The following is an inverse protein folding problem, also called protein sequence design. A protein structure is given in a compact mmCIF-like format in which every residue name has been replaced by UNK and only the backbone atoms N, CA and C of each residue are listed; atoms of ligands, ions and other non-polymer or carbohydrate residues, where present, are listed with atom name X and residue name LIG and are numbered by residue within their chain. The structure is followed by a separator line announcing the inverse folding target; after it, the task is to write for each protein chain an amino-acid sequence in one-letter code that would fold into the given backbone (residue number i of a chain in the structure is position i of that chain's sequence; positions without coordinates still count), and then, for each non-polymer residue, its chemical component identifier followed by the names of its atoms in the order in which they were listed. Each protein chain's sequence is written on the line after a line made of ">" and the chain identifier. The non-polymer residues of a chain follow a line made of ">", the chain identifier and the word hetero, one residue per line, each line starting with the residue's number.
data_IF_661021641531
#
_entry.id   IF_661021641531
#
_cell.length_a   1.000
_cell.length_b   1.000
_cell.length_c   1.000
_cell.angle_alpha   90.00
_cell.angle_beta   90.00
_cell.angle_gamma   90.00
#
_symmetry.space_group_name_H-M   'P 1'
#
loop_
_entity.id
_entity.type
_entity.pdbx_description
1 polymer ?
#
# COMPACT_ATOMS: atom_id res chain seq x y z
N UNK A 1 -11.83 -5.13 14.32
CA UNK A 1 -11.92 -4.51 12.53
C UNK A 1 -11.49 -4.87 11.59
N UNK A 2 -12.30 -4.57 10.97
CA UNK A 2 -12.40 -5.41 9.15
C UNK A 2 -11.63 -4.34 8.15
N UNK A 3 -11.54 -5.11 7.02
CA UNK A 3 -11.26 -4.09 6.09
C UNK A 3 -12.08 -4.84 5.15
N UNK A 4 -12.40 -3.56 3.96
CA UNK A 4 -12.82 -4.13 2.85
C UNK A 4 -12.51 -3.85 1.64
N UNK A 5 -12.82 -4.34 0.13
CA UNK A 5 -12.62 -3.61 -0.73
C UNK A 5 -13.62 -2.82 -0.86
N UNK A 6 -13.80 -1.47 -1.80
CA UNK A 6 -14.41 -0.27 -1.93
C UNK A 6 -14.73 -0.30 -3.53
N UNK A 7 -15.99 -1.27 -3.58
CA UNK A 7 -15.81 -1.73 -5.72
C UNK A 7 -16.66 -0.10 -6.17
N UNK A 8 -17.86 0.68 -5.33
CA UNK A 8 -18.51 0.95 -5.80
C UNK A 8 -18.40 2.43 -4.97
N UNK A 9 -18.82 3.83 -5.48
CA UNK A 9 -18.97 4.93 -4.77
C UNK A 9 -17.98 5.72 -4.11
N UNK A 10 -16.15 5.18 -4.33
CA UNK A 10 -15.55 5.37 -3.86
C UNK A 10 -15.44 6.82 -3.23
N UNK A 11 -16.37 7.56 -4.24
CA UNK A 11 -15.99 9.08 -4.18
C UNK A 11 -16.98 9.48 -2.57
N UNK A 12 -18.20 8.59 -1.69
CA UNK A 12 -18.44 8.88 -0.89
C UNK A 12 -17.54 9.03 0.40
N UNK A 13 -15.95 8.84 0.07
CA UNK A 13 -14.56 8.20 0.67
C UNK A 13 -13.98 9.70 0.42
N UNK A 14 -14.08 10.50 -0.23
CA UNK A 14 -13.36 12.12 -0.49
C UNK A 14 -12.95 12.76 0.59
N UNK A 15 -13.84 13.37 1.54
CA UNK A 15 -13.61 13.80 2.64
C UNK A 15 -12.08 13.38 3.71
N UNK A 16 -12.40 11.69 3.36
CA UNK A 16 -11.17 11.07 4.19
C UNK A 16 -9.66 10.70 3.11
N UNK A 17 -10.31 10.93 1.99
CA UNK A 17 -8.98 10.60 1.10
C UNK A 17 -8.40 12.44 0.77
N UNK A 18 -8.69 12.95 1.18
CA UNK A 18 -9.04 14.91 1.01
C UNK A 18 -7.70 14.76 2.27
N UNK A 19 -7.51 14.05 3.39
CA UNK A 19 -6.89 14.33 4.36
C UNK A 19 -5.15 14.30 4.10
N UNK A 20 -5.05 13.33 3.33
CA UNK A 20 -3.88 12.83 2.92
C UNK A 20 -3.23 13.34 1.60
N UNK A 21 -4.18 14.08 0.37
CA UNK A 21 -3.85 14.11 -0.87
C UNK A 21 -4.97 15.58 -0.93
N UNK A 22 -4.63 17.25 -0.41
CA UNK A 22 -5.72 18.23 -0.46
C UNK A 22 -6.25 18.87 -1.39
N UNK A 23 -5.87 18.33 -2.63
CA UNK A 23 -6.24 18.37 -4.27
C UNK A 23 -7.39 17.63 -4.51
N UNK A 24 -8.33 17.35 -4.64
CA UNK A 24 -9.36 16.72 -5.29
C UNK A 24 -9.32 16.11 -6.62
N UNK A 25 -8.69 16.89 -7.68
CA UNK A 25 -8.25 16.56 -9.20
C UNK A 25 -7.28 16.00 -9.06
N UNK A 26 -6.25 16.03 -7.68
CA UNK A 26 -5.36 14.81 -8.07
C UNK A 26 -5.52 13.52 -7.58
N UNK A 27 -6.65 13.37 -6.53
CA UNK A 27 -7.20 12.11 -6.76
C UNK A 27 -7.93 11.71 -7.39
N UNK A 28 -8.54 12.24 -8.23
CA UNK A 28 -9.89 11.73 -9.46
C UNK A 28 -8.69 11.12 -10.44
N UNK A 29 -7.51 11.67 -10.50
CA UNK A 29 -6.52 11.31 -11.47
C UNK A 29 -6.35 9.30 -11.33
N UNK A 30 -6.40 8.78 -9.82
CA UNK A 30 -6.68 7.67 -9.82
C UNK A 30 -7.23 6.76 -9.18
N UNK A 31 -8.33 7.30 -8.46
CA UNK A 31 -9.81 6.88 -7.57
C UNK A 31 -10.13 5.78 -8.56
N UNK A 32 -10.58 6.18 -9.71
CA UNK A 32 -11.80 4.97 -10.63
C UNK A 32 -10.80 3.82 -11.19
N UNK A 33 -9.45 4.33 -11.39
CA UNK A 33 -8.79 2.99 -11.82
C UNK A 33 -7.87 1.94 -10.59
N UNK A 34 -8.15 3.31 -9.93
CA UNK A 34 -7.13 2.31 -8.38
C UNK A 34 -7.96 1.17 -7.42
N UNK A 35 -7.17 0.20 -7.26
CA UNK A 35 -8.41 -0.59 -6.10
C UNK A 35 -8.40 0.17 -4.84
N UNK A 36 -9.80 0.80 -4.26
CA UNK A 36 -9.63 1.07 -2.85
C UNK A 36 -10.05 0.35 -1.84
N UNK A 37 -9.53 0.50 -0.52
CA UNK A 37 -9.94 -0.63 0.58
C UNK A 37 -10.24 0.74 1.88
N UNK A 38 -11.27 0.09 2.53
CA UNK A 38 -11.58 0.81 4.00
C UNK A 38 -11.25 -0.27 4.95
N UNK A 39 -10.74 0.34 6.21
CA UNK A 39 -10.29 -0.23 7.32
C UNK A 39 -11.47 0.18 8.66
N UNK A 40 -12.86 -0.44 8.87
CA UNK A 40 -14.08 -0.25 10.17
C UNK A 40 -13.13 -0.96 11.39
N UNK A 41 -13.91 -0.11 11.92
CA UNK A 41 -13.62 -0.89 13.33
C UNK A 41 -14.56 -1.63 13.98
N UNK A 42 -15.14 -1.57 15.03
CA UNK A 42 -15.49 -2.59 16.06
C UNK A 42 -17.28 -2.37 15.74
N UNK A 43 -17.37 -1.04 15.77
CA UNK A 43 -18.65 -0.25 15.51
C UNK A 43 -19.02 -0.44 14.58
N UNK A 44 -18.53 -0.37 13.20
CA UNK A 44 -18.38 -0.47 12.05
C UNK A 44 -18.09 1.19 11.06
N UNK A 45 -17.72 1.74 11.99
CA UNK A 45 -17.17 3.09 11.67
C UNK A 45 -15.62 3.00 10.73
N UNK A 46 -15.91 3.73 9.60
CA UNK A 46 -14.81 3.85 8.70
C UNK A 46 -13.14 4.48 9.61
N UNK A 47 -12.48 4.10 9.63
CA UNK A 47 -11.40 4.67 10.57
C UNK A 47 -9.77 4.57 9.33
N UNK A 48 -9.09 4.45 8.50
CA UNK A 48 -8.72 4.83 7.67
C UNK A 48 -9.20 3.84 6.17
N UNK A 49 -8.76 4.65 4.91
CA UNK A 49 -8.38 4.42 3.82
C UNK A 49 -7.37 4.26 2.56
N UNK A 50 -7.46 3.61 1.44
CA UNK A 50 -6.17 3.49 0.62
C UNK A 50 -6.58 3.64 -0.63
N UNK A 51 -5.78 3.74 -1.82
CA UNK A 51 -5.78 3.71 -3.04
C UNK A 51 -4.10 3.17 -3.14
N UNK A 52 -4.48 2.13 -4.24
CA UNK A 52 -3.48 0.95 -4.80
C UNK A 52 -3.15 1.35 -5.97
N UNK A 53 -2.50 1.57 -6.74
CA UNK A 53 -3.09 1.81 -8.47
C UNK A 53 -1.76 0.54 -8.69
N UNK A 54 -1.93 -0.32 -10.18
CA UNK A 54 -0.66 -0.56 -10.78
C UNK A 54 -0.22 0.31 -11.39
N UNK A 55 1.31 0.16 -11.34
CA UNK A 55 2.10 1.16 -12.36
C UNK A 55 2.83 0.53 -13.29
N UNK A 56 2.74 -0.43 -13.44
CA UNK A 56 3.86 -1.13 -14.11
C UNK A 56 3.56 -2.83 -14.08
N UNK A 57 4.52 -3.39 -14.89
CA UNK A 57 4.53 -4.49 -14.80
C UNK A 57 4.77 -5.39 -13.20
N UNK A 58 4.11 -6.16 -12.98
CA UNK A 58 4.64 -6.27 -11.49
C UNK A 58 5.03 -5.00 -10.35
N UNK A 59 4.51 -4.04 -10.28
CA UNK A 59 5.02 -2.69 -9.84
C UNK A 59 3.40 -2.48 -9.25
N UNK A 60 3.43 -1.78 -8.14
CA UNK A 60 2.33 -1.12 -7.55
C UNK A 60 2.13 0.16 -6.97
N UNK A 61 1.32 1.38 -6.55
CA UNK A 61 1.96 2.57 -6.04
C UNK A 61 0.77 2.81 -4.83
N UNK A 62 0.89 2.79 -3.60
CA UNK A 62 0.12 3.21 -2.78
C UNK A 62 -0.18 4.53 -2.83
N UNK A 63 -1.52 4.89 -3.14
CA UNK A 63 -1.28 6.57 -4.32
C UNK A 63 -2.01 7.11 -2.88
N UNK A 64 -2.80 6.89 -2.19
CA UNK A 64 -3.24 7.73 -0.85
C UNK A 64 -3.41 6.52 0.28
N UNK A 65 -3.32 7.03 1.62
CA UNK A 65 -3.32 6.38 2.62
C UNK A 65 -4.06 7.84 3.65
N UNK A 66 -5.24 7.27 4.05
CA UNK A 66 -5.45 8.11 4.91
C UNK A 66 -6.17 7.29 6.65
N UNK A 67 -5.91 8.17 7.39
CA UNK A 67 -6.13 8.08 8.80
C UNK A 67 -7.16 9.43 9.46
N UNK A 68 -8.40 8.84 10.26
CA UNK A 68 -9.07 10.01 10.51
C UNK A 68 -8.33 10.52 11.40
N UNK A 69 -8.55 12.22 12.25
CA UNK A 69 -7.67 12.66 12.91
C UNK A 69 -7.57 11.46 14.15
N UNK A 70 -9.05 11.71 14.74
CA UNK A 70 -9.14 11.04 15.86
C UNK A 70 -8.86 9.72 16.30
N UNK A 71 -8.26 8.98 14.83
CA UNK A 71 -7.87 7.65 14.64
C UNK A 71 -6.56 7.13 14.89
N UNK A 72 -5.76 8.57 14.47
CA UNK A 72 -4.26 8.14 14.11
C UNK A 72 -3.75 7.86 15.42
N UNK A 73 -2.62 7.26 15.27
CA UNK A 73 -1.57 6.83 16.51
C UNK A 73 -2.41 5.42 16.72
N UNK A 74 -3.54 4.55 16.58
CA UNK A 74 -3.93 3.64 16.36
C UNK A 74 -4.09 2.75 16.04
N UNK A 75 -2.76 2.46 15.25
CA UNK A 75 -2.03 1.38 14.28
C UNK A 75 -3.31 1.20 13.06
N UNK A 76 -4.64 1.90 12.97
CA UNK A 76 -5.64 1.70 11.66
C UNK A 76 -4.24 1.58 10.13
N UNK A 77 -3.56 2.80 9.91
CA UNK A 77 -2.74 2.88 8.85
C UNK A 77 -2.11 2.04 8.56
N UNK A 78 -1.26 1.96 9.79
CA UNK A 78 -0.32 0.21 9.55
C UNK A 78 -1.00 -0.99 9.25
N UNK A 79 -2.08 -1.20 9.90
CA UNK A 79 -2.83 -2.29 9.74
C UNK A 79 -3.34 -2.29 7.98
N UNK A 80 -3.93 -1.45 7.65
CA UNK A 80 -4.37 -1.12 6.21
C UNK A 80 -2.83 -1.52 5.42
N UNK A 81 -1.94 -0.74 5.43
CA UNK A 81 -0.50 -0.75 4.77
C UNK A 81 0.09 -2.31 4.50
N UNK A 82 0.06 -3.12 6.07
CA UNK A 82 0.32 -4.30 5.74
C UNK A 82 -0.92 -5.30 5.12
N UNK A 83 -1.47 -4.82 5.33
CA UNK A 83 -3.03 -5.67 4.14
C UNK A 83 -2.96 -5.53 2.81
N UNK A 84 -2.49 -4.34 2.53
CA UNK A 84 -2.29 -4.36 1.00
C UNK A 84 -1.01 -4.88 0.16
N UNK A 85 0.24 -4.43 1.12
CA UNK A 85 1.37 -5.12 0.43
C UNK A 85 1.36 -7.05 0.45
N UNK A 86 0.65 -7.69 2.01
CA UNK A 86 0.16 -8.77 1.28
C UNK A 86 -0.40 -9.30 0.25
N UNK A 87 -1.97 -8.66 0.21
CA UNK A 87 -2.84 -8.61 -1.11
C UNK A 87 -2.22 -8.40 -2.34
N UNK A 88 -1.07 -7.77 -2.47
CA UNK A 88 -0.35 -7.26 -3.69
C UNK A 88 0.50 -8.56 -4.04
N UNK A 89 1.35 -8.86 -3.07
CA UNK A 89 2.62 -9.69 -2.65
C UNK A 89 2.51 -10.58 -4.24
N UNK A 90 1.11 -11.74 -4.64
CA UNK A 90 1.10 -12.38 -5.81
C UNK A 90 1.08 -11.44 -6.64
N UNK A 91 0.59 -10.58 -6.84
CA UNK A 91 1.13 -9.86 -8.38
C UNK A 91 1.97 -8.81 -8.89
N UNK A 92 2.30 -8.17 -7.60
CA UNK A 92 3.08 -6.94 -7.81
C UNK A 92 4.35 -7.41 -7.16
N UNK A 93 5.64 -7.10 -7.52
CA UNK A 93 7.40 -7.37 -6.80
C UNK A 93 7.81 -6.00 -6.39
N UNK A 94 7.00 -5.19 -6.48
CA UNK A 94 7.52 -4.53 -5.80
C UNK A 94 6.04 -3.35 -5.55
N UNK A 95 5.88 -2.33 -4.34
CA UNK A 95 5.21 -1.32 -4.21
C UNK A 95 5.77 -0.28 -3.86
N UNK A 96 5.45 1.05 -4.45
CA UNK A 96 6.09 2.19 -4.01
C UNK A 96 4.51 3.09 -3.16
N UNK A 97 5.27 4.04 -2.87
CA UNK A 97 4.66 5.07 -2.13
C UNK A 97 5.49 6.78 -2.58
N UNK A 98 5.04 7.73 -2.55
CA UNK A 98 5.35 8.91 -2.54
C UNK A 98 4.41 9.71 -1.38
N UNK A 99 5.42 10.13 -1.16
CA UNK A 99 4.83 11.29 0.30
C UNK A 99 5.98 12.92 0.05
N UNK A 100 5.54 13.67 0.94
CA UNK A 100 5.89 14.81 1.22
C UNK A 100 7.51 14.97 1.91
N UNK A 101 8.31 15.81 2.01
CA UNK A 101 9.53 15.38 2.83
C UNK A 101 9.24 15.48 4.20
N UNK A 102 8.23 15.45 4.92
CA UNK A 102 8.20 15.63 6.50
C UNK A 102 8.93 14.21 7.51
N UNK A 103 9.66 14.19 8.35
CA UNK A 103 10.28 13.21 8.69
C UNK A 103 9.09 12.21 9.46
N UNK A 104 8.00 12.82 9.83
CA UNK A 104 6.99 11.78 10.12
C UNK A 104 6.44 11.02 9.54
N UNK A 105 6.35 11.34 8.40
CA UNK A 105 5.34 10.37 7.08
C UNK A 105 6.83 9.00 6.79
N UNK A 106 8.14 10.03 6.50
CA UNK A 106 8.95 8.89 6.12
C UNK A 106 9.21 8.30 6.81
N UNK A 107 9.09 8.44 7.82
CA UNK A 107 9.47 7.26 9.63
C UNK A 107 8.16 6.37 9.20
N UNK A 108 6.86 6.47 9.60
CA UNK A 108 6.15 6.02 9.21
C UNK A 108 5.91 4.97 8.25
N UNK A 109 5.88 5.10 6.96
CA UNK A 109 6.72 4.28 5.88
C UNK A 109 7.75 3.37 6.24
N UNK A 110 8.36 3.58 6.55
CA UNK A 110 9.58 2.99 7.09
C UNK A 110 9.76 1.86 8.04
N UNK A 111 8.75 2.33 8.79
CA UNK A 111 8.25 1.46 10.43
C UNK A 111 7.26 0.56 9.94
N UNK A 112 7.01 0.76 8.46
CA UNK A 112 6.11 0.08 7.37
C UNK A 112 7.17 -1.80 6.47
N UNK A 113 8.23 -1.00 6.59
CA UNK A 113 9.37 -1.86 6.05
C UNK A 113 9.56 -1.35 4.72
N UNK A 114 9.05 -0.13 4.37
CA UNK A 114 9.52 0.71 3.03
C UNK A 114 11.07 1.12 3.14
N UNK A 115 11.82 1.24 2.00
CA UNK A 115 13.05 2.14 2.23
C UNK A 115 13.23 2.82 0.99
N UNK A 116 13.54 4.24 1.40
CA UNK A 116 14.12 5.36 0.03
C UNK A 116 14.42 4.85 -1.06
N UNK A 117 13.91 5.22 -2.04
CA UNK A 117 13.69 4.87 -3.61
C UNK A 117 14.51 5.74 -4.36
N UNK A 118 13.78 6.77 -4.56
CA UNK A 118 14.66 7.91 -5.47
C UNK A 118 13.45 9.34 -4.88
N UNK A 119 13.74 10.70 -5.51
CA UNK A 119 13.14 11.77 -5.27
C UNK A 119 12.48 12.30 -6.64
N UNK A 120 11.75 12.80 -6.78
CA UNK A 120 11.10 13.87 -7.52
C UNK A 120 10.66 15.53 -7.33
N UNK A 121 11.93 16.13 -7.87
CA UNK A 121 12.30 17.50 -7.48
C UNK A 121 10.96 18.54 -7.54
N UNK A 122 10.51 19.23 -6.73
CA UNK A 122 9.52 20.19 -7.17
C UNK A 122 8.32 19.37 -7.84
N UNK A 123 8.07 18.75 -7.12
CA UNK A 123 6.87 17.76 -7.52
C UNK A 123 5.19 18.36 -7.06
N UNK A 124 5.54 19.24 -5.83
CA UNK A 124 4.00 19.88 -4.93
C UNK A 124 4.53 21.43 -5.58
N UNK A 125 5.22 21.72 -6.05
CA UNK A 125 4.78 23.07 -6.44
C UNK A 125 4.90 23.31 -8.17
N UNK A 126 5.06 21.77 -8.65
CA UNK A 126 4.50 21.56 -10.05
C UNK A 126 3.10 21.30 -10.20
N UNK A 127 2.47 20.53 -9.36
CA UNK A 127 1.32 19.42 -9.69
C UNK A 127 0.17 20.08 -8.68
N UNK A 128 0.38 20.83 -7.87
CA UNK A 128 -0.84 21.61 -6.93
C UNK A 128 -0.24 23.16 -6.90
N UNK A 129 -1.99 23.36 -6.90
CA UNK A 129 -2.04 24.77 -6.82
C UNK A 129 -1.85 26.01 -5.81
N UNK A 130 -2.19 25.54 -4.76
CA UNK A 130 -1.64 25.93 -3.41
C UNK A 130 -0.44 25.19 -2.79
N UNK A 131 0.15 26.33 -1.82
CA UNK A 131 1.29 25.70 -1.26
C UNK A 131 0.84 24.60 -0.28
N UNK A 132 1.46 23.34 -0.01
CA UNK A 132 0.91 22.42 0.71
C UNK A 132 2.03 22.38 2.16
N UNK A 133 1.69 22.70 2.99
CA UNK A 133 2.58 22.43 4.24
C UNK A 133 1.58 21.62 5.23
N UNK A 134 2.88 20.60 5.82
CA UNK A 134 2.88 19.52 6.75
C UNK A 134 3.68 19.48 7.51
N UNK A 135 3.14 19.80 8.97
CA UNK A 135 4.05 20.18 10.34
C UNK A 135 4.51 21.52 10.51
N UNK A 136 4.13 22.23 9.77
CA UNK A 136 5.35 23.39 9.30
C UNK A 136 5.95 23.00 8.68
N UNK A 137 6.10 22.01 7.57
CA UNK A 137 7.50 22.65 6.52
C UNK A 137 6.57 22.06 5.19
N UNK A 138 7.08 23.09 4.40
CA UNK A 138 6.59 23.69 2.80
C UNK A 138 7.12 22.44 2.19
N UNK A 139 6.30 21.41 1.75
CA UNK A 139 6.16 20.55 0.79
C UNK A 139 6.75 20.75 -0.64
N UNK A 140 8.06 20.14 -0.97
CA UNK A 140 8.31 20.40 -2.69
C UNK A 140 8.82 19.70 -3.27
N UNK A 141 9.51 18.61 -2.68
CA UNK A 141 9.70 17.68 -3.55
C UNK A 141 9.17 16.18 -2.92
N UNK A 142 8.42 15.14 -4.29
CA UNK A 142 8.06 13.94 -3.76
C UNK A 142 9.01 13.24 -3.22
N UNK A 143 9.19 12.04 -2.09
CA UNK A 143 9.71 11.33 -1.51
C UNK A 143 9.47 9.68 -1.91
N UNK A 144 10.22 9.33 -2.59
CA UNK A 144 9.25 7.87 -2.99
C UNK A 144 10.22 6.61 -2.38
N UNK A 145 9.42 5.91 -1.42
CA UNK A 145 10.18 4.78 -1.09
C UNK A 145 9.16 3.57 -1.74
N UNK A 146 9.95 2.42 -1.47
CA UNK A 146 9.62 1.06 -2.30
C UNK A 146 9.99 0.35 -1.31
N UNK A 147 8.70 -0.97 -1.21
CA UNK A 147 8.73 -2.10 -0.56
C UNK A 147 8.89 -3.20 -1.51
N UNK A 148 10.06 -4.07 -1.19
CA UNK A 148 9.38 -5.54 -1.93
C UNK A 148 8.57 -6.76 -1.73
N UNK A 149 7.94 -6.75 -2.29
CA UNK A 149 6.66 -7.72 -2.06
C UNK A 149 6.83 -8.82 -1.92
N UNK A 150 8.18 -9.32 -2.65
CA UNK A 150 8.32 -10.51 -3.00
C UNK A 150 8.51 -11.67 -1.41
N UNK A 151 7.17 -11.86 -1.13
CA UNK A 151 7.59 -13.05 -0.31
C UNK A 151 8.49 -14.17 -0.38
N UNK A 152 9.91 -14.42 0.36
CA UNK A 152 10.38 -15.41 0.06
C UNK A 152 9.44 -16.48 0.62
N UNK A 153 8.71 -17.41 -0.35
CA UNK A 153 7.67 -18.46 0.19
C UNK A 153 8.08 -18.83 1.11
N UNK A 154 7.13 -18.49 1.91
CA UNK A 154 7.71 -19.77 3.34
C UNK A 154 6.83 -21.09 3.31
N UNK A 155 8.37 -21.96 3.35
CA UNK A 155 7.70 -23.23 2.81
C UNK A 155 5.98 -24.10 3.59
N UNK A 156 6.26 -23.14 4.40
CA UNK A 156 5.03 -23.92 5.47
C UNK A 156 3.80 -23.20 5.08
N UNK A 157 3.46 -21.77 4.89
CA UNK A 157 2.18 -20.82 4.12
C UNK A 157 2.34 -21.81 3.05
N UNK A 158 3.05 -21.69 2.08
CA UNK A 158 2.66 -22.76 0.61
C UNK A 158 2.05 -24.17 1.10
N UNK A 159 3.00 -25.24 1.90
CA UNK A 159 2.18 -26.30 2.35
C UNK A 159 0.59 -26.76 3.38
N UNK A 160 0.86 -25.05 3.61
CA UNK A 160 -0.91 -25.27 4.55
C UNK A 160 -2.09 -24.74 3.44
N UNK A 161 -1.74 -23.98 2.63
CA UNK A 161 -2.43 -23.63 1.25
C UNK A 161 -2.84 -24.90 0.37
N UNK A 162 -1.70 -25.65 0.36
CA UNK A 162 -1.93 -26.95 -0.50
C UNK A 162 -2.73 -27.61 -0.23
N UNK A 163 -2.96 -27.48 1.19
CA UNK A 163 -3.23 -29.30 2.17
C UNK A 163 -4.93 -28.27 2.31
N UNK A 164 -5.06 -26.96 2.58
CA UNK A 164 -6.24 -26.65 2.04
C UNK A 164 -7.47 -26.66 0.44
N UNK A 165 -6.44 -26.01 0.08
CA UNK A 165 -7.19 -26.49 -1.49
C UNK A 165 -6.90 -28.32 -2.18
N UNK A 166 -5.97 -28.97 -1.38
CA UNK A 166 -6.26 -30.15 -1.82
C UNK A 166 -7.29 -31.58 -0.85
N UNK A 167 -7.34 -30.97 -0.29
CA UNK A 167 -8.03 -31.62 1.13
C UNK A 167 -7.39 -33.18 1.22
N UNK A 168 -6.19 -33.13 1.36
CA UNK A 168 -5.41 -34.30 1.46
C UNK A 168 -4.63 -34.78 2.64
N UNK A 169 -4.97 -35.36 3.12
CA UNK A 169 -3.74 -35.59 4.38
C UNK A 169 -2.83 -36.89 4.12
N UNK A 170 -1.65 -37.21 3.77
CA UNK A 170 -0.38 -37.94 2.95
C UNK A 170 0.53 -37.13 2.69
N UNK A 171 1.68 -37.70 3.84
CA UNK A 171 2.69 -37.11 3.51
C UNK A 171 3.25 -36.98 2.49
N UNK A 172 3.69 -35.67 1.76
CA UNK A 172 4.18 -35.46 0.72
C UNK A 172 5.96 -35.17 1.16
N UNK A 173 6.68 -36.25 0.10
CA UNK A 173 8.02 -36.17 0.22
C UNK A 173 8.20 -34.79 -1.08
N UNK A 174 8.60 -33.72 -0.70
CA UNK A 174 9.54 -33.03 -1.55
C UNK A 174 10.72 -32.81 -2.14
N UNK A 175 10.76 -33.96 -2.74
CA UNK A 175 12.67 -33.54 -4.16
C UNK A 175 12.45 -31.66 -4.36
N UNK A 176 13.10 -31.20 -3.63
CA UNK A 176 13.90 -30.19 -4.20
C UNK A 176 15.15 -30.26 -5.26
N UNK A 177 14.67 -30.77 -6.75
CA UNK A 177 15.52 -30.38 -7.38
C UNK A 177 16.62 -29.22 -7.58
N UNK A 178 17.52 -28.46 -7.71
CA UNK A 178 18.12 -27.48 -7.48
C UNK A 178 18.21 -27.33 -8.96
N UNK A 179 17.64 -25.87 -9.69
CA UNK A 179 17.66 -25.07 -10.88
C UNK A 179 19.08 -25.19 -11.65
N UNK A 180 19.99 -26.16 -11.61
CA UNK A 180 20.94 -25.71 -12.18
C UNK A 180 21.33 -27.13 -13.51
N UNK A 181 20.62 -26.94 -14.10
CA UNK A 181 21.48 -27.39 -15.51
C UNK A 181 20.46 -27.46 -16.45
N UNK A 182 20.44 -26.49 -17.18
CA UNK A 182 19.91 -26.48 -19.36
C UNK A 182 21.02 -25.33 -19.11
N UNK A 183 22.26 -25.70 -19.57
CA UNK A 183 22.90 -25.03 -20.91
C UNK A 183 22.95 -26.21 -21.65
N UNK A 184 22.64 -26.26 -22.92
CA UNK A 184 22.42 -26.77 -23.80
C UNK A 184 21.90 -26.40 -25.30
#
# INVERSE_FOLDING_TARGET
>A
MEIQQVTLQKTAFLDLLMLADPQEDMIEKYLDSGDMFALYDDQGQVQSVCVVCQIGKRKCELKNLATREEAQGRGYGTALVHYVCEKYSYQCDTMYVGTGNTEKTIRFYQHCGFVHSHIVPGFFTANYREPIWDEGVLLTDMIYLKKDLKTEADPKKVLDLARILTGWCGRLTVHIVPFTAIQE
#
